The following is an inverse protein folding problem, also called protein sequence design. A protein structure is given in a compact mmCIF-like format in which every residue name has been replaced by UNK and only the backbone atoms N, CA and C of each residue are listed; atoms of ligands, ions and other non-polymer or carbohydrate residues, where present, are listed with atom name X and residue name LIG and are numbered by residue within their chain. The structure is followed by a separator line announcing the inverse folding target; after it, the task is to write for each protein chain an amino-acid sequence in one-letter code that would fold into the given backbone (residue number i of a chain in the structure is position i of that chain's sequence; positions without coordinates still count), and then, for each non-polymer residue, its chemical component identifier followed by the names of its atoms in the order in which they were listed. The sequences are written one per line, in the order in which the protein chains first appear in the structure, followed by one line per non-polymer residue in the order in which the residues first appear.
data_IF_114319365409
#
_entry.id   IF_114319365409
#
_cell.length_a   1.000
_cell.length_b   1.000
_cell.length_c   1.000
_cell.angle_alpha   90.00
_cell.angle_beta   90.00
_cell.angle_gamma   90.00
#
_symmetry.space_group_name_H-M   'P 1'
#
loop_
_entity.id
_entity.type
_entity.pdbx_description
1 polymer ?
#
# COMPACT_ATOMS: atom_id res chain seq x y z
N UNK A 1 -0.42 -12.14 19.80
CA UNK A 1 -0.26 -10.60 19.10
C UNK A 1 -0.95 -10.85 18.03
N UNK A 2 -1.60 -10.34 17.23
CA UNK A 2 -2.31 -10.19 15.92
C UNK A 2 -2.23 -8.53 15.18
N UNK A 3 -1.86 -8.96 13.77
CA UNK A 3 -1.28 -7.44 12.68
C UNK A 3 -2.39 -7.76 11.40
N UNK A 4 -2.87 -6.59 11.37
CA UNK A 4 -3.01 -6.48 9.98
C UNK A 4 -2.29 -5.71 8.69
N UNK A 5 -2.16 -6.17 7.36
CA UNK A 5 -1.08 -5.18 6.59
C UNK A 5 -1.87 -4.96 5.39
N UNK A 6 -2.03 -3.80 5.19
CA UNK A 6 -2.68 -2.80 4.39
C UNK A 6 -2.07 -2.62 3.18
N UNK A 7 -2.41 -2.89 1.50
CA UNK A 7 -2.24 -1.94 0.78
C UNK A 7 -2.63 -0.98 1.05
N UNK A 8 -2.00 0.00 0.00
CA UNK A 8 -2.59 1.63 -0.03
C UNK A 8 -3.67 1.88 -1.01
N UNK A 9 -2.99 1.94 -2.24
CA UNK A 9 -3.94 2.92 -3.18
C UNK A 9 -4.94 1.43 -3.95
N UNK A 10 -6.23 2.25 -3.71
CA UNK A 10 -7.29 1.32 -3.95
C UNK A 10 -7.85 0.47 -2.86
N UNK A 11 -7.13 0.61 -2.05
CA UNK A 11 -7.57 -0.41 -0.33
C UNK A 11 -7.57 0.71 0.97
N UNK A 12 -6.81 1.63 0.88
CA UNK A 12 -7.08 2.74 2.23
C UNK A 12 -7.43 4.04 1.59
N UNK A 13 -7.11 4.22 -0.06
CA UNK A 13 -7.86 5.19 -0.72
C UNK A 13 -8.90 4.74 -1.47
N UNK A 14 -9.46 5.45 -1.85
CA UNK A 14 -10.36 5.19 -3.14
C UNK A 14 -9.55 5.25 -4.38
N UNK A 15 -10.08 4.45 -5.28
CA UNK A 15 -9.60 3.96 -6.41
C UNK A 15 -8.67 5.29 -7.47
N UNK A 16 -7.27 5.73 -6.57
CA UNK A 16 -6.63 6.75 -7.78
C UNK A 16 -5.88 6.88 -8.63
N UNK A 17 -5.17 7.88 -9.19
CA UNK A 17 -4.60 7.38 -10.58
C UNK A 17 -2.99 6.85 -9.88
N UNK A 18 -2.51 6.07 -10.76
CA UNK A 18 -1.24 5.71 -10.17
C UNK A 18 0.10 6.74 -9.97
N UNK A 19 -0.05 7.17 -8.56
CA UNK A 19 1.04 8.01 -8.27
C UNK A 19 2.74 7.73 -9.08
N UNK A 20 3.38 7.08 -9.49
CA UNK A 20 4.32 6.96 -10.02
C UNK A 20 4.23 7.35 -11.63
N UNK A 21 3.15 7.07 -12.33
CA UNK A 21 2.67 7.54 -13.48
C UNK A 21 2.59 9.19 -13.86
N UNK A 22 1.87 9.87 -12.68
CA UNK A 22 1.13 11.18 -12.54
C UNK A 22 2.25 11.75 -12.09
N UNK A 23 3.55 11.51 -11.40
CA UNK A 23 4.82 12.16 -11.18
C UNK A 23 5.45 12.13 -12.72
N UNK A 24 5.83 11.53 -13.50
CA UNK A 24 6.43 11.00 -15.05
C UNK A 24 5.29 12.02 -15.46
N UNK A 25 4.03 12.28 -15.33
CA UNK A 25 3.41 13.32 -16.42
C UNK A 25 3.64 14.47 -16.04
N UNK A 26 3.52 15.01 -14.61
CA UNK A 26 3.78 16.48 -14.12
C UNK A 26 5.44 16.85 -14.37
N UNK A 27 5.94 16.26 -14.49
CA UNK A 27 7.31 16.54 -15.39
C UNK A 27 7.71 16.68 -16.54
N UNK A 28 6.47 16.62 -17.30
CA UNK A 28 6.49 16.05 -18.53
C UNK A 28 6.99 14.74 -19.29
N UNK A 29 7.20 14.10 -18.89
CA UNK A 29 7.43 12.83 -20.13
C UNK A 29 6.20 12.61 -20.51
N UNK A 30 6.44 11.99 -21.77
CA UNK A 30 5.68 10.89 -21.88
C UNK A 30 5.44 9.53 -21.60
N UNK A 31 4.36 9.05 -21.21
CA UNK A 31 3.85 7.46 -19.93
C UNK A 31 2.79 6.99 -21.49
N UNK A 32 3.06 7.11 -22.03
CA UNK A 32 2.55 5.86 -23.13
C UNK A 32 2.89 4.59 -23.30
N UNK A 33 2.80 3.61 -24.42
CA UNK A 33 3.39 2.15 -24.17
C UNK A 33 4.78 2.23 -24.76
N UNK A 34 5.13 3.14 -25.28
CA UNK A 34 6.33 2.84 -25.80
C UNK A 34 7.51 4.34 -25.58
N UNK A 35 6.48 4.82 -23.97
CA UNK A 35 7.88 5.46 -23.31
C UNK A 35 9.08 4.86 -22.49
N UNK A 36 9.76 5.93 -22.16
CA UNK A 36 10.80 5.11 -21.54
C UNK A 36 10.01 4.85 -19.88
N UNK A 37 9.21 5.45 -19.58
CA UNK A 37 8.66 5.15 -18.36
C UNK A 37 8.00 3.83 -18.53
N UNK A 38 7.51 3.36 -19.81
CA UNK A 38 6.38 1.77 -20.10
C UNK A 38 7.88 0.97 -19.94
N UNK A 39 9.29 1.24 -20.68
CA UNK A 39 10.21 0.73 -20.81
C UNK A 39 10.52 0.21 -19.13
N UNK A 40 11.04 1.11 -19.06
CA UNK A 40 11.23 0.79 -17.46
C UNK A 40 10.48 -0.40 -16.78
N UNK A 41 9.60 -0.05 -16.52
CA UNK A 41 8.90 -0.73 -15.91
C UNK A 41 8.72 -2.39 -16.63
N UNK A 42 8.72 -2.59 -17.79
CA UNK A 42 8.97 -3.67 -18.88
C UNK A 42 10.15 -4.40 -18.20
N UNK A 43 11.59 -3.53 -18.35
CA UNK A 43 12.15 -4.35 -17.73
C UNK A 43 12.61 -4.71 -16.42
N UNK A 44 12.16 -4.39 -15.65
CA UNK A 44 11.67 -4.63 -13.92
C UNK A 44 11.09 -5.59 -14.09
N UNK A 45 10.02 -5.35 -14.11
CA UNK A 45 8.64 -7.00 -14.50
C UNK A 45 9.93 -8.34 -14.88
N UNK A 46 10.55 -7.93 -16.36
CA UNK A 46 11.33 -8.93 -17.05
C UNK A 46 12.56 -9.67 -16.07
N UNK A 47 12.50 -8.89 -14.87
CA UNK A 47 13.63 -9.17 -13.78
C UNK A 47 15.22 -8.89 -14.88
N UNK A 48 14.99 -8.35 -15.47
CA UNK A 48 16.11 -7.38 -16.67
C UNK A 48 17.16 -6.45 -15.46
N UNK A 49 16.54 -5.62 -14.42
CA UNK A 49 16.79 -4.70 -13.69
C UNK A 49 15.97 -5.17 -12.37
N UNK A 50 17.08 -4.91 -11.28
CA UNK A 50 16.17 -4.86 -10.25
C UNK A 50 15.40 -3.48 -9.67
N UNK A 51 14.69 -3.60 -8.56
CA UNK A 51 13.78 -2.69 -7.98
C UNK A 51 14.60 -1.54 -7.80
N UNK A 52 16.04 -1.50 -7.42
CA UNK A 52 16.50 -0.41 -6.73
C UNK A 52 17.16 -0.01 -7.80
N UNK A 53 17.86 -0.53 -8.87
CA UNK A 53 18.32 0.10 -10.41
C UNK A 53 17.03 0.76 -11.12
N UNK A 54 16.04 -0.10 -10.97
CA UNK A 54 14.55 0.92 -11.63
C UNK A 54 14.29 2.33 -10.65
N UNK A 55 14.79 2.39 -9.51
CA UNK A 55 14.39 4.02 -8.77
C UNK A 55 15.52 4.71 -9.03
N UNK A 56 16.90 3.99 -8.92
CA UNK A 56 17.83 4.97 -9.81
C UNK A 56 17.92 5.65 -10.84
N UNK A 57 17.25 5.15 -12.26
CA UNK A 57 16.97 5.47 -13.51
C UNK A 57 16.03 6.35 -12.80
N UNK A 58 14.51 5.89 -12.28
CA UNK A 58 13.68 6.79 -12.18
C UNK A 58 14.39 8.30 -11.66
N UNK A 59 15.20 7.96 -10.46
CA UNK A 59 15.38 8.78 -9.62
C UNK A 59 16.42 10.27 -10.61
N UNK A 60 16.92 9.66 -11.55
CA UNK A 60 18.51 10.38 -12.57
C UNK A 60 17.08 11.27 -13.55
N UNK A 61 16.12 10.61 -13.96
CA UNK A 61 15.51 11.74 -14.82
C UNK A 61 14.55 12.59 -14.47
N UNK A 62 14.16 12.22 -12.58
CA UNK A 62 13.33 12.88 -11.58
C UNK A 62 13.87 13.87 -11.66
N UNK A 63 15.17 14.02 -11.26
CA UNK A 63 16.62 15.24 -10.99
C UNK A 63 16.41 15.56 -12.16
N UNK A 64 16.64 15.30 -13.56
CA UNK A 64 16.89 16.54 -14.87
C UNK A 64 15.72 17.29 -14.74
N UNK A 65 14.60 17.16 -14.27
CA UNK A 65 13.08 17.92 -14.78
C UNK A 65 13.32 18.55 -13.14
N UNK A 66 14.12 18.73 -12.51
CA UNK A 66 13.79 19.61 -10.92
C UNK A 66 12.80 19.11 -10.14
N UNK A 67 12.70 17.19 -9.85
CA UNK A 67 11.67 17.28 -9.11
C UNK A 67 12.02 17.45 -7.58
N UNK A 68 10.72 17.63 -7.00
CA UNK A 68 10.71 18.53 -5.97
C UNK A 68 9.61 17.79 -4.92
N UNK A 69 9.74 18.30 -3.40
CA UNK A 69 8.75 17.69 -2.62
C UNK A 69 7.19 18.69 -2.48
N UNK A 70 6.97 19.75 -3.62
CA UNK A 70 5.73 20.47 -3.88
C UNK A 70 4.86 20.05 -4.70
N UNK A 71 6.12 18.98 -5.83
CA UNK A 71 5.00 18.26 -6.74
C UNK A 71 4.29 17.37 -6.27
N UNK A 72 4.73 16.46 -5.26
CA UNK A 72 4.10 15.07 -4.59
C UNK A 72 2.83 15.69 -3.90
N UNK A 73 3.23 17.33 -3.37
CA UNK A 73 2.15 17.76 -2.36
C UNK A 73 0.70 18.23 -3.17
N UNK A 74 1.33 18.59 -4.61
CA UNK A 74 0.55 18.93 -5.49
C UNK A 74 -0.36 18.12 -5.72
N UNK A 75 0.07 16.46 -6.04
CA UNK A 75 -0.65 15.43 -6.60
C UNK A 75 -1.37 14.55 -5.76
N UNK A 76 -0.80 14.59 -4.89
CA UNK A 76 -1.71 14.20 -3.24
C UNK A 76 -2.67 14.99 -2.83
N UNK A 77 -3.30 15.89 -2.96
CA UNK A 77 -4.03 17.10 -2.85
C UNK A 77 -5.71 16.62 -2.56
N UNK A 78 -6.22 15.94 -3.67
CA UNK A 78 -7.50 15.24 -3.97
C UNK A 78 -7.75 13.92 -3.88
N UNK A 79 -6.33 13.26 -3.46
CA UNK A 79 -6.80 12.04 -2.59
C UNK A 79 -7.20 11.59 -1.17
N UNK A 80 -8.14 11.00 -1.21
CA UNK A 80 -8.96 10.38 0.50
C UNK A 80 -8.86 9.06 0.49
N UNK A 81 -8.69 9.34 1.74
CA UNK A 81 -8.77 7.83 2.40
C UNK A 81 -10.13 7.31 2.14
N UNK A 82 -10.48 6.00 2.12
CA UNK A 82 -11.71 5.36 2.59
C UNK A 82 -12.78 5.54 3.08
N UNK A 83 -14.47 6.01 3.18
CA UNK A 83 -15.00 6.09 4.39
C UNK A 83 -14.73 5.18 5.25
N UNK A 84 -14.78 5.79 6.86
CA UNK A 84 -14.94 4.40 8.01
C UNK A 84 -13.23 4.13 8.25
N UNK A 85 -12.09 4.53 7.40
CA UNK A 85 -10.49 4.29 7.53
C UNK A 85 -9.92 4.48 9.25
N UNK A 86 -10.50 5.45 9.53
CA UNK A 86 -9.67 5.99 10.60
C UNK A 86 -10.21 5.44 11.66
N UNK A 87 -11.90 4.87 11.63
CA UNK A 87 -12.35 4.38 12.79
C UNK A 87 -12.25 2.81 12.73
N UNK A 88 -11.79 2.28 11.75
CA UNK A 88 -11.26 0.84 11.70
C UNK A 88 -10.06 0.23 12.24
N UNK A 89 -8.67 1.35 11.94
CA UNK A 89 -7.53 1.80 12.46
C UNK A 89 -7.93 1.68 14.23
N UNK A 90 -8.49 2.64 14.74
CA UNK A 90 -9.02 2.93 15.88
C UNK A 90 -9.88 1.62 16.78
N UNK A 91 -10.52 1.03 16.19
CA UNK A 91 -11.24 -0.42 16.71
C UNK A 91 -10.25 -1.54 16.52
N UNK A 92 -9.18 -1.34 15.46
CA UNK A 92 -8.41 -3.09 15.07
C UNK A 92 -6.95 -2.41 16.24
N UNK A 93 -6.84 -0.90 16.65
CA UNK A 93 -5.21 -0.95 17.62
C UNK A 93 -6.23 -1.31 18.89
N UNK A 94 -7.22 -0.73 19.01
CA UNK A 94 -8.17 -1.24 20.58
C UNK A 94 -8.29 -2.88 20.69
N UNK A 95 -8.53 -3.52 20.02
CA UNK A 95 -8.40 -4.82 19.99
C UNK A 95 -6.79 -5.68 19.76
N UNK A 96 -5.90 -4.83 19.73
CA UNK A 96 -4.45 -5.14 20.01
C UNK A 96 -4.06 -5.68 18.78
N UNK A 97 -4.60 -5.31 17.51
CA UNK A 97 -3.65 -5.71 16.63
C UNK A 97 -2.61 -4.30 16.04
N UNK A 98 -1.25 -5.22 15.60
CA UNK A 98 -0.45 -4.28 15.20
C UNK A 98 -0.59 -3.88 13.88
N UNK A 99 -0.69 -2.46 13.40
CA UNK A 99 -1.02 -1.74 11.83
C UNK A 99 0.23 -1.95 10.97
N UNK A 100 -0.08 -2.36 9.88
CA UNK A 100 1.41 -2.03 9.04
C UNK A 100 0.93 -1.58 7.41
N UNK A 101 1.20 -0.41 7.29
CA UNK A 101 1.27 -0.48 5.76
C UNK A 101 2.43 -1.05 4.87
N UNK A 102 2.00 -1.77 3.48
CA UNK A 102 3.04 -2.15 2.74
C UNK A 102 2.57 -2.19 1.22
N UNK A 103 3.36 -1.22 0.85
CA UNK A 103 2.82 -0.82 -0.58
C UNK A 103 3.86 -0.80 -1.43
N UNK A 104 3.68 -0.38 -3.11
CA UNK A 104 4.31 -0.11 -4.06
C UNK A 104 4.73 1.39 -3.96
N UNK A 105 3.59 2.34 -3.29
CA UNK A 105 3.73 3.56 -3.45
C UNK A 105 4.73 4.18 -2.69
N UNK A 106 4.55 5.74 -2.23
CA UNK A 106 5.72 6.73 -1.76
C UNK A 106 5.92 6.84 -0.33
N UNK A 107 6.87 6.71 0.70
CA UNK A 107 6.33 6.64 2.51
C UNK A 107 5.74 8.05 2.32
N UNK A 108 5.92 9.05 1.63
CA UNK A 108 5.74 10.84 1.93
C UNK A 108 4.60 10.86 1.22
N UNK A 109 3.99 10.13 0.21
CA UNK A 109 2.24 10.56 -0.09
C UNK A 109 1.61 9.73 1.07
N UNK A 110 2.40 8.41 1.11
CA UNK A 110 1.14 7.72 2.29
C UNK A 110 0.63 8.28 3.51
N UNK A 111 2.50 9.23 3.96
CA UNK A 111 1.74 9.34 5.56
C UNK A 111 1.10 10.99 5.53
N UNK A 112 1.38 11.83 4.13
CA UNK A 112 0.44 12.83 3.83
C UNK A 112 -1.11 12.44 3.67
N UNK A 113 -1.46 11.74 3.25
CA UNK A 113 -2.96 11.32 2.78
C UNK A 113 -3.28 10.59 4.33
N UNK A 114 -2.59 10.13 5.05
CA UNK A 114 -2.93 9.13 6.32
C UNK A 114 -3.18 10.55 7.57
N UNK A 115 -2.32 11.46 7.20
CA UNK A 115 -2.17 12.70 7.82
C UNK A 115 -2.24 12.45 9.50
N UNK A 116 -3.22 12.54 10.55
CA UNK A 116 -3.24 12.51 12.15
C UNK A 116 -3.33 10.98 11.93
N UNK A 117 -3.81 10.06 11.04
CA UNK A 117 -3.60 8.65 11.10
C UNK A 117 -2.45 7.94 10.78
N UNK A 118 -1.52 7.95 10.90
CA UNK A 118 -0.18 8.19 10.87
C UNK A 118 0.42 7.67 12.27
N UNK A 119 -0.37 7.88 13.13
CA UNK A 119 0.15 7.66 15.03
C UNK A 119 -0.77 6.14 14.90
N UNK A 120 -1.77 5.31 14.12
CA UNK A 120 -2.32 4.28 14.31
C UNK A 120 -1.34 3.13 13.53
N UNK A 121 -0.46 3.38 12.93
CA UNK A 121 0.04 2.84 12.15
C UNK A 121 1.93 2.10 13.11
N UNK A 122 2.05 0.76 13.22
CA UNK A 122 3.28 0.87 13.55
C UNK A 122 4.19 0.52 13.27
N UNK A 123 4.41 0.36 11.60
CA UNK A 123 5.13 0.67 10.27
C UNK A 123 4.64 0.97 8.80
N UNK A 124 5.33 2.25 7.94
CA UNK A 124 4.62 2.28 6.52
C UNK A 124 6.11 1.80 5.65
N UNK A 125 5.85 0.52 5.04
CA UNK A 125 6.76 0.13 4.16
C UNK A 125 6.37 0.15 2.51
N UNK A 126 7.20 1.24 2.43
CA UNK A 126 6.93 1.85 0.60
C UNK A 126 8.14 2.56 0.26
N UNK A 127 8.42 3.28 -0.98
CA UNK A 127 9.49 3.51 -1.75
C UNK A 127 9.60 4.99 -0.88
N UNK A 128 10.96 5.04 -0.03
CA UNK A 128 11.58 6.10 0.21
C UNK A 128 12.16 7.35 -0.77
N UNK A 129 11.39 8.56 -0.70
CA UNK A 129 11.98 9.84 -1.65
C UNK A 129 12.85 10.40 -0.60
N UNK A 130 13.97 10.93 -0.52
CA UNK A 130 15.30 11.97 0.25
C UNK A 130 15.13 13.17 -0.52
N UNK A 131 14.97 14.44 -0.25
CA UNK A 131 15.23 15.47 -0.31
C UNK A 131 16.24 16.12 0.11
N UNK A 132 16.85 17.03 -0.67
CA UNK A 132 17.94 18.10 0.01
C UNK A 132 16.98 19.42 0.92
N UNK A 133 17.54 20.42 1.61
CA UNK A 133 17.12 20.96 2.19
C UNK A 133 16.50 22.70 1.17
N UNK A 134 16.48 22.49 -0.12
CA UNK A 134 15.40 23.21 -1.27
C UNK A 134 14.39 22.47 -1.71
N UNK A 135 14.30 21.06 -0.64
CA UNK A 135 13.22 20.42 -1.45
C UNK A 135 13.44 19.38 -2.56
N UNK A 136 14.91 19.62 -3.10
CA UNK A 136 14.75 18.99 -4.19
C UNK A 136 15.13 17.48 -4.26
N UNK A 137 14.46 16.57 -5.02
CA UNK A 137 15.15 14.82 -5.10
C UNK A 137 16.21 14.63 -5.29
N UNK A 138 17.09 14.08 -4.22
CA UNK A 138 18.52 13.58 -4.38
C UNK A 138 18.73 12.11 -4.27
N UNK A 139 17.73 10.95 -3.67
CA UNK A 139 17.83 9.57 -4.36
C UNK A 139 16.28 8.77 -3.88
N UNK A 140 16.24 8.28 -4.52
CA UNK A 140 14.94 7.51 -4.67
C UNK A 140 15.66 5.24 -3.86
N UNK A 141 15.14 5.34 -2.50
CA UNK A 141 15.70 3.77 -1.72
C UNK A 141 14.36 3.17 -1.87
N UNK A 142 14.87 2.33 -3.20
CA UNK A 142 13.55 1.07 -3.26
C UNK A 142 13.46 0.02 -2.45
N UNK A 143 12.41 -0.10 -2.50
CA UNK A 143 11.81 -1.12 -1.46
C UNK A 143 11.21 -2.59 -2.25
N UNK A 144 11.04 -3.57 -1.82
CA UNK A 144 10.60 -4.68 -2.10
C UNK A 144 9.25 -5.47 -1.94
N UNK A 145 8.82 -4.07 -1.46
CA UNK A 145 7.39 -4.20 -0.69
C UNK A 145 6.46 -4.18 -1.68
N UNK A 146 6.63 -4.57 -3.21
CA UNK A 146 5.14 -5.24 -4.07
C UNK A 146 5.47 -6.27 -4.65
N UNK A 147 4.41 -7.07 -5.07
CA UNK A 147 4.40 -8.26 -5.50
C UNK A 147 4.70 -9.19 -4.52
N UNK A 148 5.80 -10.13 -4.86
CA UNK A 148 6.11 -11.05 -3.80
C UNK A 148 6.83 -10.55 -2.60
N UNK A 149 7.34 -9.45 -2.96
CA UNK A 149 7.33 -8.41 -1.96
C UNK A 149 6.81 -8.44 -0.76
N UNK A 150 5.49 -8.47 -0.87
CA UNK A 150 4.58 -8.27 0.31
C UNK A 150 4.87 -9.80 0.84
N UNK A 151 4.42 -10.57 0.64
CA UNK A 151 4.35 -11.94 1.16
C UNK A 151 5.88 -12.14 1.90
N UNK A 152 7.01 -11.83 1.63
CA UNK A 152 8.48 -11.79 1.82
C UNK A 152 8.33 -10.74 3.57
N UNK A 153 7.99 -9.66 3.46
CA UNK A 153 7.32 -8.99 4.33
C UNK A 153 6.67 -9.70 5.97
N UNK A 154 5.57 -10.27 5.15
CA UNK A 154 5.05 -11.02 6.05
C UNK A 154 5.63 -11.99 6.92
N UNK A 155 6.11 -12.58 6.08
CA UNK A 155 7.17 -13.72 6.34
C UNK A 155 8.35 -13.80 7.77
N UNK A 156 9.22 -11.96 6.95
CA UNK A 156 9.96 -11.72 8.00
C UNK A 156 9.03 -11.03 9.40
N UNK A 157 8.42 -10.62 9.15
CA UNK A 157 7.14 -10.70 10.40
C UNK A 157 6.93 -11.34 11.35
N UNK A 158 6.55 -12.19 10.68
CA UNK A 158 6.61 -13.80 11.36
C UNK A 158 7.49 -14.46 12.09
N UNK A 159 8.72 -14.45 11.17
CA UNK A 159 9.75 -14.48 12.31
C UNK A 159 10.20 -14.14 13.31
N UNK A 160 10.16 -12.65 13.21
CA UNK A 160 10.81 -11.85 14.17
C UNK A 160 9.86 -11.47 15.51
N UNK A 161 8.44 -11.81 15.15
CA UNK A 161 7.32 -11.85 16.31
C UNK A 161 7.08 -12.82 16.94
N UNK A 162 7.48 -14.23 16.09
CA UNK A 162 6.75 -15.38 16.75
C UNK A 162 5.07 -15.64 16.25
N UNK A 163 4.23 -14.42 15.74
CA UNK A 163 3.18 -14.99 15.47
C UNK A 163 2.52 -15.87 14.26
N UNK A 164 1.51 -16.58 14.64
CA UNK A 164 0.91 -17.74 13.87
C UNK A 164 0.38 -16.93 12.63
N UNK A 165 0.02 -17.57 11.32
CA UNK A 165 0.41 -16.68 10.10
C UNK A 165 -1.69 -16.68 10.23
N UNK A 166 -2.41 -17.38 11.07
CA UNK A 166 -3.82 -17.28 11.33
C UNK A 166 -4.23 -15.60 12.34
N UNK A 167 -3.24 -15.17 12.85
CA UNK A 167 -3.49 -14.10 13.71
C UNK A 167 -2.71 -12.88 12.63
N UNK A 168 -2.63 -13.51 11.41
CA UNK A 168 -2.33 -12.10 10.19
C UNK A 168 -2.91 -12.17 9.40
N UNK A 169 -3.77 -11.16 9.11
CA UNK A 169 -4.61 -10.46 8.03
C UNK A 169 -3.67 -9.48 6.85
N UNK A 170 -3.63 -10.10 5.88
CA UNK A 170 -3.67 -8.57 4.37
C UNK A 170 -5.07 -8.30 3.79
N UNK A 171 -4.85 -7.19 3.93
CA UNK A 171 -5.95 -6.21 2.62
C UNK A 171 -5.89 -5.84 1.69
N UNK A 172 -5.73 -5.58 0.83
CA UNK A 172 -5.64 -5.18 -0.76
C UNK A 172 -6.44 -5.30 -1.78
N UNK A 173 -6.45 -5.24 -3.34
CA UNK A 173 -7.26 -4.93 -4.42
C UNK A 173 -6.56 -5.48 -5.42
N UNK A 174 -5.62 -5.37 -5.83
CA UNK A 174 -4.99 -5.80 -6.81
C UNK A 174 -4.19 -6.85 -7.17
N UNK A 175 -3.94 -6.90 -8.53
CA UNK A 175 -2.71 -8.44 -8.58
C UNK A 175 -1.51 -8.55 -7.80
N UNK A 176 -0.91 -7.47 -7.82
CA UNK A 176 0.03 -7.23 -6.94
C UNK A 176 0.01 -7.68 -5.20
N UNK A 177 -1.07 -7.36 -4.73
CA UNK A 177 -1.46 -7.93 -3.55
C UNK A 177 -1.47 -9.41 -3.53
N UNK A 178 -2.32 -10.17 -4.09
CA UNK A 178 -2.22 -11.32 -4.27
C UNK A 178 -0.99 -12.63 -4.04
N UNK A 179 -0.09 -11.73 -4.13
CA UNK A 179 0.93 -12.68 -2.96
C UNK A 179 1.28 -13.12 -2.02
N UNK A 180 0.77 -12.14 -1.44
CA UNK A 180 0.76 -11.98 0.66
C UNK A 180 0.30 -13.37 0.37
N UNK A 181 -0.88 -13.88 -0.48
CA UNK A 181 -1.68 -15.11 0.15
C UNK A 181 0.06 -16.41 0.50
N UNK A 182 1.03 -16.21 0.11
CA UNK A 182 2.07 -16.99 -0.15
C UNK A 182 2.78 -17.30 1.22
N UNK A 183 2.87 -16.41 2.45
CA UNK A 183 3.15 -15.82 3.56
C UNK A 183 2.16 -16.78 4.63
N UNK A 184 0.88 -17.54 4.22
CA UNK A 184 -0.15 -18.10 4.67
C UNK A 184 -0.84 -17.19 5.65
N UNK A 185 -1.19 -15.84 5.39
CA UNK A 185 -1.88 -15.23 6.28
C UNK A 185 -3.04 -15.13 5.79
N UNK A 186 -3.80 -14.62 6.42
CA UNK A 186 -5.56 -14.45 6.32
C UNK A 186 -5.64 -12.93 4.79
N UNK A 187 -5.62 -13.33 3.50
CA UNK A 187 -5.91 -12.74 2.47
C UNK A 187 -7.54 -12.29 2.49
N UNK A 188 -7.99 -10.51 2.21
CA UNK A 188 -9.00 -9.77 1.93
C UNK A 188 -8.98 -9.33 0.90
N UNK A 189 -9.54 -9.65 -0.27
CA UNK A 189 -9.37 -8.75 -1.37
C UNK A 189 -10.87 -7.63 -1.28
N UNK A 190 -10.60 -6.52 -1.64
CA UNK A 190 -11.41 -5.45 -1.47
C UNK A 190 -11.55 -4.81 -2.62
N UNK A 191 -12.81 -4.18 -3.26
CA UNK A 191 -12.96 -3.60 -4.69
C UNK A 191 -12.08 -3.74 -5.80
N UNK A 192 -12.29 -5.80 -6.22
CA UNK A 192 -10.73 -6.12 -7.38
C UNK A 192 -10.61 -5.05 -8.42
N UNK A 193 -9.71 -5.12 -8.81
CA UNK A 193 -9.00 -3.86 -9.92
C UNK A 193 -9.56 -4.04 -11.25
N UNK A 194 -9.84 -5.96 -11.32
CA UNK A 194 -10.51 -6.16 -12.59
C UNK A 194 -11.01 -7.71 -12.20
N UNK A 195 -11.61 -8.00 -12.91
CA UNK A 195 -11.73 -9.54 -12.91
C UNK A 195 -11.15 -10.88 -12.99
N UNK A 196 -9.89 -10.71 -13.47
CA UNK A 196 -8.72 -11.50 -12.74
C UNK A 196 -7.79 -11.35 -11.38
N UNK A 197 -8.23 -10.02 -10.96
CA UNK A 197 -7.95 -9.84 -9.68
C UNK A 197 -8.77 -10.70 -8.63
N UNK A 198 -10.29 -10.66 -8.63
CA UNK A 198 -10.82 -11.74 -8.43
C UNK A 198 -10.24 -13.50 -8.34
N UNK A 199 -9.29 -13.73 -8.27
CA UNK A 199 -9.03 -15.42 -8.36
C UNK A 199 -8.97 -15.60 -6.81
N UNK A 200 -9.63 -17.02 -6.60
CA UNK A 200 -10.43 -17.68 -5.53
C UNK A 200 -9.24 -18.35 -5.15
N UNK A 201 -8.35 -18.72 -5.57
CA UNK A 201 -7.49 -19.69 -4.94
C UNK A 201 -6.25 -18.87 -4.19
N UNK A 202 -6.30 -17.06 -4.30
CA UNK A 202 -5.17 -16.50 -3.37
C UNK A 202 -5.87 -15.76 -2.39
N UNK A 203 -7.16 -15.40 -2.38
CA UNK A 203 -7.94 -14.71 -1.87
C UNK A 203 -8.61 -15.87 -0.96
N UNK A 204 -8.80 -15.77 0.29
CA UNK A 204 -9.84 -16.08 1.11
C UNK A 204 -10.70 -15.20 0.88
N UNK A 205 -11.20 -14.22 1.22
CA UNK A 205 -12.15 -13.10 0.86
C UNK A 205 -12.27 -12.53 -0.40
N UNK A 206 -13.33 -12.20 -0.79
CA UNK A 206 -13.23 -10.80 -2.13
C UNK A 206 -14.86 -9.97 -1.40
N UNK A 207 -14.97 -8.80 -1.35
CA UNK A 207 -15.78 -7.92 -1.23
C UNK A 207 -15.75 -6.97 -2.46
N UNK A 208 -17.14 -7.29 -2.81
CA UNK A 208 -17.18 -5.97 -4.20
C UNK A 208 -17.84 -4.36 -3.57
N UNK A 209 -18.05 -3.77 -3.87
CA UNK A 209 -18.79 -2.33 -3.77
C UNK A 209 -18.71 -1.61 -2.38
N UNK A 210 -17.55 -1.94 -1.97
CA UNK A 210 -16.69 -1.84 -0.64
C UNK A 210 -16.76 0.22 -0.50
N UNK A 211 -17.91 0.85 -0.11
CA UNK A 211 -17.51 2.24 0.51
C UNK A 211 -17.41 2.84 1.32
N UNK A 212 -16.96 1.99 2.51
CA UNK A 212 -16.94 2.09 3.65
C UNK A 212 -15.82 0.92 3.99
N UNK A 213 -14.92 1.08 4.82
CA UNK A 213 -13.87 0.37 5.26
C UNK A 213 -14.57 -0.89 6.44
N UNK A 214 -15.27 -0.51 6.88
CA UNK A 214 -15.70 -0.94 8.78
C UNK A 214 -16.32 -2.68 7.89
N UNK A 215 -16.10 -2.70 6.44
CA UNK A 215 -17.08 -3.72 5.85
C UNK A 215 -15.98 -4.94 6.25
N UNK A 216 -14.64 -4.47 6.12
CA UNK A 216 -13.97 -5.60 6.66
C UNK A 216 -13.84 -6.08 7.72
N UNK A 217 -14.40 -5.72 9.17
CA UNK A 217 -14.07 -5.69 10.01
C UNK A 217 -14.92 -7.21 10.99
N UNK A 218 -16.06 -7.48 10.21
CA UNK A 218 -16.44 -8.76 10.67
C UNK A 218 -15.52 -10.23 10.08
N UNK A 219 -14.63 -10.04 8.96
CA UNK A 219 -13.56 -11.14 8.51
C UNK A 219 -12.41 -11.14 9.69
N UNK A 220 -11.78 -10.00 10.15
CA UNK A 220 -10.96 -10.18 11.02
C UNK A 220 -11.36 -9.86 12.96
N UNK A 221 -12.47 -8.97 12.91
CA UNK A 221 -12.34 -9.72 14.43
C UNK A 221 -13.19 -10.84 14.51
N UNK A 222 -13.61 -11.17 15.72
CA UNK A 222 -14.12 -12.63 16.51
C UNK A 222 -15.82 -12.35 16.67
N UNK A 223 -16.45 -12.68 17.47
CA UNK A 223 -18.30 -12.38 17.26
C UNK A 223 -18.18 -11.55 19.13
N UNK A 224 -17.36 -11.72 19.71
CA UNK A 224 -17.20 -11.22 20.70
C UNK A 224 -16.38 -9.44 20.87
N UNK A 225 -15.52 -9.53 19.97
CA UNK A 225 -15.22 -8.25 19.93
C UNK A 225 -15.54 -7.33 18.99
N UNK A 226 -16.23 -8.06 17.78
CA UNK A 226 -17.33 -7.42 17.50
C UNK A 226 -18.51 -6.18 18.46
N UNK A 227 -18.80 -7.06 19.32
CA UNK A 227 -20.09 -7.06 20.16
C UNK A 227 -19.42 -5.71 21.23
N UNK A 228 -18.51 -5.74 21.92
CA UNK A 228 -17.40 -5.15 22.41
C UNK A 228 -17.18 -3.66 21.87
N UNK A 229 -17.51 -3.57 20.67
CA UNK A 229 -17.28 -2.15 19.96
C UNK A 229 -18.78 -1.55 19.53
N UNK A 230 -20.20 -2.10 19.51
CA UNK A 230 -20.90 -2.36 18.78
C UNK A 230 -21.62 -1.23 20.29
N UNK A 231 -21.21 -1.81 21.62
CA UNK A 231 -21.67 -1.18 22.87
C UNK A 231 -21.03 0.10 23.05
N UNK A 232 -20.13 0.49 22.93
CA UNK A 232 -18.84 1.58 22.99
C UNK A 232 -19.27 2.74 21.55
N UNK A 233 -19.71 2.55 21.01
CA UNK A 233 -20.50 3.77 19.59
C UNK A 233 -21.88 3.95 20.44
N UNK A 234 -22.24 3.55 21.54
CA UNK A 234 -23.19 4.34 22.16
C UNK A 234 -23.04 5.04 23.83
#
# INVERSE_FOLDING_TARGET
MKAVFFDFDGTLTYKSPNIWKAIWQSLGYDTGKSSYFAQLFVDFMNKKITHQEWCDLTCSAFQEKDMNINILNKLVKDIKLIDGAPVVFEILKQNGFSLHVVSGNIVDVIEKILGENVKYFDSINATDFYFDNKNKLTYIKGTNYDFEGKAKFIEQYKEKTGVSAKNLYFVGNGDNDEWAYLSGCHTICINPEDAETNNKNKWHITIENVDNLKDILPFILNKKEIKENNEREF
#
